data_IF_612157926738
#
_entry.id   IF_612157926738
#
_cell.length_a   1.000
_cell.length_b   1.000
_cell.length_c   1.000
_cell.angle_alpha   90.00
_cell.angle_beta   90.00
_cell.angle_gamma   90.00
#
_symmetry.space_group_name_H-M   'P 1'
#
loop_
_entity.id
_entity.type
_entity.pdbx_description
1 polymer ?
#
# COMPACT_ATOMS: atom_id res chain seq x y z
N UNK A 1 35.35 25.72 -26.50
CA UNK A 1 34.89 24.05 -25.96
C UNK A 1 33.67 24.41 -25.33
N UNK A 2 32.80 24.50 -26.51
CA UNK A 2 31.47 24.58 -26.02
C UNK A 2 31.06 22.73 -25.68
N UNK A 3 30.56 22.55 -24.36
CA UNK A 3 30.00 21.06 -24.60
C UNK A 3 28.46 21.37 -24.39
N UNK A 4 28.35 21.04 -25.86
CA UNK A 4 26.96 21.17 -26.37
C UNK A 4 25.97 19.83 -25.18
N UNK A 5 25.64 20.25 -24.44
CA UNK A 5 25.06 19.37 -23.86
C UNK A 5 23.54 19.10 -24.76
N UNK A 6 23.67 17.60 -25.69
CA UNK A 6 22.44 16.86 -26.17
C UNK A 6 20.75 17.27 -25.17
N UNK A 7 20.30 18.25 -24.71
CA UNK A 7 18.65 17.84 -23.91
C UNK A 7 18.32 17.02 -25.06
N UNK A 8 18.42 15.64 -24.62
CA UNK A 8 17.28 14.83 -24.95
C UNK A 8 16.04 15.07 -24.54
N UNK A 9 15.18 15.50 -25.23
CA UNK A 9 14.23 16.00 -25.06
C UNK A 9 13.46 14.48 -24.85
N UNK A 10 13.26 14.27 -23.53
CA UNK A 10 12.47 13.30 -22.67
C UNK A 10 10.63 13.76 -23.73
N UNK A 11 10.20 12.31 -23.79
CA UNK A 11 9.10 12.59 -24.10
C UNK A 11 7.99 13.48 -23.18
N UNK A 12 7.37 14.30 -23.58
CA UNK A 12 6.39 14.78 -22.82
C UNK A 12 5.82 14.11 -21.59
N UNK A 13 5.61 14.57 -20.73
CA UNK A 13 5.09 13.67 -19.79
C UNK A 13 3.80 13.42 -19.64
N UNK A 14 3.06 14.02 -20.90
CA UNK A 14 1.78 13.62 -20.82
C UNK A 14 1.84 11.99 -21.80
N UNK A 15 3.07 11.50 -22.81
CA UNK A 15 2.90 10.70 -23.74
C UNK A 15 3.53 9.36 -22.22
N UNK A 16 4.44 9.94 -21.22
CA UNK A 16 4.61 9.56 -19.92
C UNK A 16 3.65 8.35 -18.95
N UNK A 17 2.38 9.41 -19.02
CA UNK A 17 1.35 8.96 -18.14
C UNK A 17 0.29 8.22 -18.83
N UNK A 18 0.36 8.63 -20.35
CA UNK A 18 -0.44 7.59 -20.94
C UNK A 18 -0.02 6.20 -21.15
N UNK A 19 0.79 6.36 -21.11
CA UNK A 19 1.89 4.85 -21.70
C UNK A 19 2.10 4.19 -19.81
N UNK A 20 1.95 4.86 -18.94
CA UNK A 20 1.68 4.42 -17.49
C UNK A 20 0.25 3.96 -17.52
N UNK A 21 -0.90 4.40 -17.35
CA UNK A 21 -2.09 4.47 -17.28
C UNK A 21 -2.50 3.09 -18.34
N UNK A 22 -1.84 3.13 -19.89
CA UNK A 22 -2.24 2.33 -20.66
C UNK A 22 -1.13 0.71 -20.22
N UNK A 23 -0.49 0.52 -19.73
CA UNK A 23 0.25 -0.58 -19.16
C UNK A 23 -0.36 -0.84 -18.13
N UNK A 24 -0.89 -0.27 -16.89
CA UNK A 24 -1.97 -0.49 -15.66
C UNK A 24 -3.09 -1.36 -16.05
N UNK A 25 -3.99 -0.40 -16.80
CA UNK A 25 -4.93 -0.95 -17.85
C UNK A 25 -4.60 -2.38 -18.45
N UNK A 26 -3.60 -3.04 -19.39
CA UNK A 26 -3.05 -4.00 -19.90
C UNK A 26 -3.14 -5.00 -18.88
N UNK A 27 -2.23 -4.77 -17.98
CA UNK A 27 -1.48 -5.43 -16.56
C UNK A 27 -2.95 -5.71 -16.00
N UNK A 28 -4.05 -4.79 -15.88
CA UNK A 28 -5.41 -5.37 -15.06
C UNK A 28 -6.28 -6.10 -16.28
N UNK A 29 -6.50 -6.02 -17.09
CA UNK A 29 -6.97 -7.28 -18.31
C UNK A 29 -6.49 -8.29 -18.43
N UNK A 30 -4.83 -8.44 -18.44
CA UNK A 30 -4.22 -9.83 -18.50
C UNK A 30 -4.95 -10.46 -16.94
N UNK A 31 -4.74 -9.77 -15.72
CA UNK A 31 -4.89 -10.08 -14.64
C UNK A 31 -6.31 -10.93 -14.99
N UNK A 32 -7.08 -9.84 -15.19
CA UNK A 32 -8.68 -10.39 -15.54
C UNK A 32 -9.14 -11.87 -16.13
N UNK A 33 -8.03 -11.89 -17.54
CA UNK A 33 -7.84 -13.21 -18.77
C UNK A 33 -7.05 -13.86 -17.79
N UNK A 34 -6.37 -14.19 -16.96
CA UNK A 34 -5.40 -15.21 -16.50
C UNK A 34 -5.51 -15.46 -15.10
N UNK A 35 -6.66 -14.54 -14.16
CA UNK A 35 -6.47 -14.64 -12.77
C UNK A 35 -7.99 -15.70 -12.62
N UNK A 36 -8.47 -15.96 -13.60
CA UNK A 36 -10.28 -16.52 -12.77
C UNK A 36 -10.01 -17.78 -13.23
N UNK A 37 -8.82 -18.57 -12.51
CA UNK A 37 -8.89 -19.69 -11.88
C UNK A 37 -8.55 -19.64 -10.17
N UNK A 38 -9.46 -19.60 -9.57
CA UNK A 38 -9.82 -19.41 -8.08
C UNK A 38 -10.89 -18.51 -7.28
N UNK A 39 -10.43 -18.55 -6.24
CA UNK A 39 -11.46 -17.76 -5.53
C UNK A 39 -11.26 -16.72 -5.29
N UNK A 40 -10.33 -15.95 -5.15
CA UNK A 40 -10.36 -14.79 -6.08
C UNK A 40 -10.42 -13.76 -6.72
N UNK A 41 -11.01 -14.45 -7.68
CA UNK A 41 -11.69 -13.97 -8.72
C UNK A 41 -12.51 -12.38 -8.72
N UNK A 42 -11.64 -11.17 -9.26
CA UNK A 42 -11.82 -10.14 -8.90
C UNK A 42 -12.97 -9.81 -10.11
N UNK A 43 -14.16 -9.07 -9.70
CA UNK A 43 -15.37 -9.21 -10.49
C UNK A 43 -15.53 -7.74 -10.59
N UNK A 44 -16.43 -7.09 -11.79
CA UNK A 44 -16.77 -5.95 -11.71
C UNK A 44 -17.74 -5.71 -10.60
N UNK A 45 -18.07 -4.77 -9.68
CA UNK A 45 -19.06 -4.70 -8.72
C UNK A 45 -20.58 -4.55 -9.62
N UNK A 46 -21.62 -4.55 -8.90
CA UNK A 46 -22.67 -3.44 -9.53
C UNK A 46 -22.32 -2.16 -9.27
N UNK A 47 -23.50 -1.59 -10.34
CA UNK A 47 -22.93 0.50 -10.25
C UNK A 47 -23.25 0.91 -8.71
N UNK A 48 -24.38 0.47 -8.12
CA UNK A 48 -24.11 1.26 -6.67
C UNK A 48 -23.31 0.98 -5.82
N UNK A 49 -22.89 -0.49 -5.74
CA UNK A 49 -21.89 -0.69 -4.77
C UNK A 49 -20.39 0.20 -5.29
N UNK A 50 -20.21 -0.03 -6.96
CA UNK A 50 -19.36 0.80 -7.18
C UNK A 50 -19.39 2.06 -6.91
N UNK A 51 -20.38 2.70 -6.93
CA UNK A 51 -20.50 3.98 -6.43
C UNK A 51 -20.24 4.16 -4.81
N UNK A 52 -20.81 3.59 -4.35
CA UNK A 52 -20.64 3.17 -2.86
C UNK A 52 -18.98 3.43 -2.62
N UNK A 53 -18.33 2.59 -2.94
CA UNK A 53 -17.32 2.12 -2.38
C UNK A 53 -16.18 2.94 -3.26
N UNK A 54 -16.22 3.93 -3.98
CA UNK A 54 -16.13 5.15 -4.97
C UNK A 54 -16.05 6.11 -3.76
N UNK A 55 -16.94 6.28 -2.96
CA UNK A 55 -17.29 7.54 -2.20
C UNK A 55 -16.89 7.26 -0.84
N UNK A 56 -17.04 5.68 -0.37
CA UNK A 56 -16.67 5.91 1.06
C UNK A 56 -15.41 4.72 1.01
N UNK A 57 -15.32 3.38 0.49
CA UNK A 57 -14.53 2.98 1.00
C UNK A 57 -13.06 3.17 0.45
N UNK A 58 -12.71 3.75 -0.81
CA UNK A 58 -11.52 4.54 -1.31
C UNK A 58 -11.45 5.28 -0.59
N UNK A 59 -11.73 6.38 -0.55
CA UNK A 59 -11.30 7.44 0.52
C UNK A 59 -10.51 7.11 1.73
N UNK A 60 -11.38 6.42 2.24
CA UNK A 60 -11.28 5.68 3.74
C UNK A 60 -10.02 4.82 3.83
N UNK A 61 -9.65 4.04 2.85
CA UNK A 61 -8.06 3.62 2.79
C UNK A 61 -7.31 4.30 2.16
N UNK A 62 -7.72 5.52 1.82
CA UNK A 62 -6.70 6.69 1.47
C UNK A 62 -6.22 6.98 2.55
N UNK A 63 -7.29 7.64 3.37
CA UNK A 63 -6.96 8.15 4.55
C UNK A 63 -6.45 7.54 5.27
N UNK A 64 -6.49 6.50 5.50
CA UNK A 64 -6.15 5.23 6.46
C UNK A 64 -4.65 5.00 6.00
N UNK A 65 -4.12 5.23 4.72
CA UNK A 65 -3.02 5.14 4.23
C UNK A 65 -1.75 6.42 4.82
N UNK A 66 -2.77 7.01 5.38
CA UNK A 66 -1.87 8.62 6.03
C UNK A 66 -1.94 7.90 7.30
N UNK A 67 -2.43 7.21 7.90
CA UNK A 67 -2.46 7.41 9.15
C UNK A 67 -3.76 7.91 10.30
N UNK A 68 -4.60 7.48 9.27
CA UNK A 68 -6.05 7.92 9.94
C UNK A 68 -7.27 6.89 10.13
N UNK A 69 -7.20 6.42 11.66
CA UNK A 69 -7.53 5.55 12.09
C UNK A 69 -9.18 6.26 12.46
N UNK A 70 -10.41 5.07 12.25
CA UNK A 70 -11.72 5.32 12.56
C UNK A 70 -12.09 6.07 14.00
N UNK A 71 -11.29 5.08 15.41
CA UNK A 71 -11.51 4.93 16.47
C UNK A 71 -10.68 5.56 17.70
N UNK A 72 -9.83 6.40 17.48
CA UNK A 72 -9.10 7.02 18.13
C UNK A 72 -10.11 7.72 19.37
N UNK A 73 -9.76 7.77 20.68
CA UNK A 73 -10.85 8.31 22.09
C UNK A 73 -10.21 9.69 21.93
N UNK A 74 -10.90 10.69 22.00
CA UNK A 74 -10.72 11.86 22.61
C UNK A 74 -9.58 12.25 23.31
N UNK A 75 -8.98 13.00 23.26
CA UNK A 75 -7.39 13.17 24.43
C UNK A 75 -6.39 11.90 24.67
N UNK A 76 -6.56 10.67 23.83
CA UNK A 76 -5.23 9.63 23.36
C UNK A 76 -4.35 10.55 22.67
N UNK A 77 -3.23 9.66 23.04
CA UNK A 77 -1.79 10.24 22.07
C UNK A 77 -2.49 9.90 20.12
N UNK A 78 -3.07 8.68 20.19
CA UNK A 78 -3.60 8.35 18.63
C UNK A 78 -4.56 9.74 18.37
N UNK A 79 -5.32 10.60 19.54
CA UNK A 79 -6.26 11.76 18.60
C UNK A 79 -5.31 12.87 18.19
N UNK A 80 -4.35 13.18 18.95
CA UNK A 80 -3.48 13.78 18.79
C UNK A 80 -2.45 13.63 16.77
N UNK A 81 -2.76 12.27 17.21
CA UNK A 81 -1.63 11.63 15.71
C UNK A 81 -2.80 11.97 14.57
N UNK A 82 -3.73 11.78 14.61
CA UNK A 82 -4.90 12.28 13.39
C UNK A 82 -5.16 13.54 13.45
N UNK A 83 -4.95 14.35 14.69
CA UNK A 83 -4.60 16.10 13.98
C UNK A 83 -3.86 16.18 13.26
N UNK A 84 -2.52 15.75 13.38
CA UNK A 84 -1.48 15.98 12.60
C UNK A 84 -1.81 15.64 11.23
N UNK A 85 -1.89 14.21 11.23
CA UNK A 85 -2.92 13.66 9.92
C UNK A 85 -3.51 14.65 8.92
N UNK A 86 -4.10 15.47 9.49
CA UNK A 86 -5.25 16.11 8.91
C UNK A 86 -4.70 17.43 8.74
N UNK A 87 -4.44 18.02 9.34
CA UNK A 87 -2.40 19.54 9.14
C UNK A 87 -1.99 18.97 7.83
N UNK A 88 -1.47 17.73 7.54
CA UNK A 88 -0.54 17.04 6.78
C UNK A 88 -1.11 17.26 5.20
N UNK A 89 -2.18 16.36 5.52
CA UNK A 89 -3.29 16.62 4.09
C UNK A 89 -3.54 17.91 3.83
N UNK A 90 -3.82 18.55 4.65
CA UNK A 90 -4.27 20.02 4.17
C UNK A 90 -3.01 20.86 3.64
N UNK A 91 -1.88 20.80 4.55
CA UNK A 91 -0.98 20.78 3.80
C UNK A 91 -0.37 20.14 2.22
N UNK A 92 -0.47 19.06 1.99
CA UNK A 92 -0.29 18.31 0.77
C UNK A 92 -1.42 18.91 -0.18
N UNK A 93 -2.91 19.23 0.36
CA UNK A 93 -3.80 20.19 -0.54
C UNK A 93 -2.96 21.32 -1.40
N UNK A 94 -2.89 22.01 -0.50
CA UNK A 94 -2.23 23.38 -0.12
C UNK A 94 -0.92 23.73 -1.13
N UNK A 95 -0.08 22.45 -1.38
CA UNK A 95 0.91 22.09 -2.01
C UNK A 95 0.32 21.99 -3.37
N UNK A 96 -0.28 20.99 -3.75
CA UNK A 96 -1.40 20.65 -5.07
C UNK A 96 -1.33 21.55 -5.87
N UNK A 97 -2.52 22.61 -5.16
CA UNK A 97 -2.86 23.67 -5.46
C UNK A 97 -1.59 24.53 -6.13
N UNK A 98 -0.73 25.11 -5.14
CA UNK A 98 0.45 25.75 -5.10
C UNK A 98 1.48 25.38 -6.63
N UNK A 99 1.46 24.16 -6.48
CA UNK A 99 2.46 23.81 -8.09
C UNK A 99 1.54 23.60 -9.33
N UNK A 100 0.26 23.55 -9.27
CA UNK A 100 -0.73 23.34 -10.39
C UNK A 100 -1.10 24.69 -11.01
N UNK A 101 -1.27 26.25 -10.05
CA UNK A 101 -1.09 27.25 -10.00
C UNK A 101 -0.25 27.68 -11.31
N UNK A 102 -1.13 28.13 -12.17
CA UNK A 102 -0.83 29.16 -13.41
C UNK A 102 0.70 29.96 -13.37
N UNK A 103 0.64 29.94 -12.29
CA UNK A 103 2.05 30.94 -12.71
C UNK A 103 3.47 30.83 -11.73
N UNK A 104 3.36 29.32 -11.08
CA UNK A 104 4.36 28.84 -10.35
C UNK A 104 5.17 28.78 -11.17
N UNK A 105 6.16 28.61 -10.62
CA UNK A 105 7.88 28.12 -11.41
C UNK A 105 8.14 27.07 -11.30
N UNK A 106 7.61 25.67 -10.63
CA UNK A 106 7.67 24.48 -10.40
C UNK A 106 8.19 24.19 -12.05
N UNK A 107 9.48 23.67 -12.27
CA UNK A 107 9.87 23.15 -13.78
C UNK A 107 8.55 21.75 -14.16
N UNK A 108 8.79 21.62 -15.37
CA UNK A 108 7.84 20.82 -16.42
C UNK A 108 8.14 19.33 -15.74
N UNK A 109 9.52 19.21 -15.57
CA UNK A 109 9.72 17.79 -14.83
C UNK A 109 9.22 16.96 -13.28
N UNK A 110 8.92 18.34 -12.72
CA UNK A 110 8.54 18.15 -11.08
C UNK A 110 6.87 17.90 -11.76
N UNK A 111 6.46 18.90 -12.11
CA UNK A 111 4.72 18.39 -12.80
C UNK A 111 4.16 17.40 -13.09
N UNK A 112 5.58 16.99 -14.26
CA UNK A 112 5.12 15.41 -15.06
C UNK A 112 4.96 14.33 -13.71
N UNK A 113 6.58 14.23 -13.22
CA UNK A 113 6.62 13.74 -11.94
C UNK A 113 5.22 13.39 -10.90
N UNK A 114 4.82 14.56 -10.57
CA UNK A 114 3.94 14.26 -9.65
C UNK A 114 2.07 14.36 -10.43
N UNK A 115 2.14 14.32 -11.85
CA UNK A 115 1.28 14.10 -12.55
C UNK A 115 1.09 12.51 -12.32
N UNK A 116 2.36 11.75 -13.13
CA UNK A 116 2.80 10.46 -13.04
C UNK A 116 1.45 9.35 -11.85
N UNK A 117 2.53 10.14 -10.99
CA UNK A 117 1.87 9.59 -9.16
C UNK A 117 0.63 9.89 -9.23
N UNK A 118 -0.18 10.79 -9.22
CA UNK A 118 -1.41 10.82 -8.73
C UNK A 118 -2.46 10.74 -9.81
N UNK A 119 -1.88 10.30 -11.23
CA UNK A 119 -2.71 9.30 -12.05
C UNK A 119 -2.01 7.78 -11.32
N UNK A 120 -1.22 7.40 -11.18
CA UNK A 120 -0.81 6.09 -10.51
C UNK A 120 -2.06 5.96 -9.11
N UNK A 121 -2.00 6.71 -7.89
CA UNK A 121 -3.20 6.99 -7.28
C UNK A 121 -4.70 6.59 -7.56
N UNK A 122 -4.84 7.64 -8.84
CA UNK A 122 -6.44 7.60 -9.21
C UNK A 122 -6.51 6.32 -10.21
N UNK A 123 -5.71 5.92 -11.04
CA UNK A 123 -6.17 4.63 -11.82
C UNK A 123 -6.20 3.54 -10.25
N UNK A 124 -5.30 3.29 -9.17
CA UNK A 124 -5.71 2.07 -8.10
C UNK A 124 -6.71 2.39 -7.52
N UNK A 125 -7.14 4.28 -7.14
CA UNK A 125 -9.00 3.95 -6.64
C UNK A 125 -9.75 3.89 -7.35
N UNK A 126 -9.50 3.98 -9.11
CA UNK A 126 -10.40 3.46 -9.98
C UNK A 126 -10.84 2.07 -10.12
N UNK A 127 -9.97 1.33 -10.08
CA UNK A 127 -9.70 -0.22 -10.17
C UNK A 127 -10.19 -0.67 -8.92
N UNK A 128 -9.78 -0.53 -7.65
CA UNK A 128 -10.71 -1.31 -6.73
C UNK A 128 -11.75 -0.89 -6.48
N UNK A 129 -12.41 0.87 -6.74
CA UNK A 129 -13.21 1.17 -6.67
C UNK A 129 -14.71 0.66 -7.88
N UNK A 130 -14.35 -0.14 -8.36
CA UNK A 130 -15.14 -0.92 -9.29
C UNK A 130 -14.97 -2.09 -9.48
N UNK A 131 -14.55 -2.54 -8.68
CA UNK A 131 -14.67 -3.98 -8.71
C UNK A 131 -14.33 -4.32 -7.13
N UNK A 132 -14.39 -5.90 -6.84
CA UNK A 132 -14.90 -6.71 -6.00
C UNK A 132 -13.19 -6.55 -5.00
N UNK A 133 -11.87 -6.30 -5.61
CA UNK A 133 -10.95 -5.83 -4.55
C UNK A 133 -11.01 -5.20 -3.44
N UNK A 134 -10.40 -5.74 -2.44
CA UNK A 134 -10.52 -5.00 -0.92
C UNK A 134 -10.02 -3.67 -0.75
N UNK A 135 -10.66 -2.74 -0.59
CA UNK A 135 -10.27 -1.46 -0.08
C UNK A 135 -9.05 -1.07 0.79
N UNK A 136 -7.97 -1.95 0.76
CA UNK A 136 -6.77 -1.76 1.36
C UNK A 136 -6.08 -0.91 1.53
N UNK A 137 -5.63 -0.22 2.64
CA UNK A 137 -4.76 1.17 2.18
C UNK A 137 -3.10 0.97 1.77
N UNK A 138 -2.68 -0.49 1.94
CA UNK A 138 -1.63 -0.40 1.15
C UNK A 138 -1.44 -0.57 0.08
N UNK A 139 -2.61 -0.86 -1.20
CA UNK A 139 -2.50 -0.38 -2.23
C UNK A 139 -1.98 1.14 -3.13
N UNK A 140 -2.64 2.00 -1.87
CA UNK A 140 -2.51 3.35 -1.84
C UNK A 140 -0.98 3.51 -1.59
N UNK A 141 0.19 3.36 -1.39
CA UNK A 141 1.76 3.79 -1.27
C UNK A 141 2.04 4.36 -2.20
N UNK A 142 2.06 4.51 -3.35
CA UNK A 142 1.93 5.36 -4.44
C UNK A 142 1.90 7.28 -3.66
N UNK A 143 0.87 7.15 -2.60
CA UNK A 143 0.31 8.59 -2.58
C UNK A 143 1.85 9.06 -1.28
N UNK A 144 2.61 7.96 -0.66
CA UNK A 144 3.27 8.60 0.29
C UNK A 144 4.64 9.03 -0.93
N UNK A 145 4.45 8.72 -2.15
CA UNK A 145 5.80 9.06 -2.99
C UNK A 145 5.57 10.53 -3.77
N UNK A 146 3.95 10.68 -4.07
CA UNK A 146 3.72 11.90 -4.62
C UNK A 146 3.79 12.59 -3.67
N UNK A 147 3.45 12.57 -2.04
CA UNK A 147 3.29 13.55 -1.24
C UNK A 147 5.13 13.97 -0.87
N UNK A 148 5.56 13.42 -0.61
CA UNK A 148 7.40 13.45 -0.89
C UNK A 148 7.68 14.08 -2.26
N UNK A 149 7.36 13.77 -3.12
CA UNK A 149 7.84 14.84 -4.30
C UNK A 149 6.94 16.26 -3.82
N UNK A 150 5.90 16.62 -3.67
CA UNK A 150 5.02 17.37 -3.22
C UNK A 150 5.46 18.54 -2.11
N UNK A 151 5.82 17.93 -0.88
CA UNK A 151 7.00 18.44 -0.25
C UNK A 151 8.25 19.36 -0.99
N UNK A 152 8.97 18.17 -1.41
CA UNK A 152 10.37 18.27 -1.52
C UNK A 152 10.41 19.97 -2.78
N UNK A 153 9.54 19.87 -3.77
CA UNK A 153 8.98 21.27 -4.62
C UNK A 153 8.74 22.56 -3.34
N UNK A 154 7.19 22.13 -3.04
CA UNK A 154 7.20 23.23 -1.96
C UNK A 154 7.85 24.10 -1.00
N UNK A 155 9.16 23.09 -0.15
CA UNK A 155 10.13 23.42 0.20
C UNK A 155 11.42 24.06 -0.74
N UNK A 156 11.59 23.41 -2.02
CA UNK A 156 11.94 24.32 -2.82
C UNK A 156 12.72 25.81 -2.88
N UNK A 157 10.80 25.56 -3.66
CA UNK A 157 10.26 27.02 -3.70
C UNK A 157 10.15 28.08 -2.65
N UNK A 158 10.06 27.37 -1.43
CA UNK A 158 9.90 28.66 -0.34
C UNK A 158 11.13 28.85 0.00
N UNK A 159 12.16 28.04 -0.06
CA UNK A 159 13.38 28.49 0.54
C UNK A 159 14.22 30.10 0.16
N UNK A 160 13.93 29.95 -1.19
CA UNK A 160 14.26 31.01 -1.86
C UNK A 160 13.47 32.54 -1.21
N UNK A 161 12.22 32.36 -1.01
CA UNK A 161 11.35 33.83 -0.59
C UNK A 161 10.82 33.50 0.36
N UNK A 162 10.82 32.51 1.25
CA UNK A 162 9.92 32.10 2.95
C UNK A 162 10.42 30.94 3.65
N UNK A 163 11.48 31.16 4.22
CA UNK A 163 12.70 30.49 4.62
C UNK A 163 12.19 29.98 5.82
N UNK A 164 11.40 30.94 6.48
CA UNK A 164 10.64 30.44 7.79
C UNK A 164 9.78 29.44 7.19
N UNK A 165 8.81 30.00 6.51
CA UNK A 165 7.41 28.86 6.06
C UNK A 165 8.20 27.13 5.56
N UNK A 166 9.18 27.25 5.07
CA UNK A 166 10.00 26.50 4.21
C UNK A 166 10.62 25.20 5.83
N UNK A 167 10.97 26.24 6.63
CA UNK A 167 11.31 25.35 7.71
C UNK A 167 10.42 24.44 8.64
N UNK A 168 9.29 25.47 8.86
CA UNK A 168 7.74 24.91 9.34
C UNK A 168 7.54 23.22 8.90
N UNK A 169 7.36 23.97 7.13
CA UNK A 169 7.03 22.37 6.61
C UNK A 169 7.99 21.16 6.79
N UNK A 170 9.24 21.79 6.69
CA UNK A 170 10.35 20.29 7.46
C UNK A 170 10.05 20.11 8.67
N UNK A 171 9.81 20.70 9.79
CA UNK A 171 9.66 20.50 10.95
C UNK A 171 8.07 20.05 11.20
N UNK A 172 7.32 20.45 10.85
CA UNK A 172 6.23 19.28 10.39
C UNK A 172 5.73 17.85 10.05
N UNK A 173 6.53 18.07 8.75
CA UNK A 173 7.05 16.50 8.62
C UNK A 173 7.74 16.06 9.19
N UNK A 174 8.90 16.39 10.03
CA UNK A 174 9.76 15.71 10.53
C UNK A 174 9.23 15.02 11.98
N UNK A 175 8.11 15.81 12.21
CA UNK A 175 7.16 15.40 13.34
C UNK A 175 6.38 13.95 13.56
N UNK A 176 5.97 14.62 12.13
CA UNK A 176 4.53 13.53 11.49
C UNK A 176 5.91 12.49 11.93
N UNK A 177 6.51 12.32 11.19
CA UNK A 177 7.69 11.28 10.45
C UNK A 177 7.83 10.39 12.01
N UNK A 178 8.65 11.34 12.71
CA UNK A 178 9.08 10.61 14.14
C UNK A 178 8.46 9.98 15.07
N UNK A 179 6.92 10.96 14.76
CA UNK A 179 5.60 10.28 15.58
C UNK A 179 4.77 8.68 15.03
N UNK A 180 4.84 8.69 13.29
CA UNK A 180 4.57 7.11 13.29
C UNK A 180 6.12 6.29 13.12
N UNK A 181 6.71 6.61 13.06
CA UNK A 181 7.76 5.77 13.48
C UNK A 181 7.51 5.28 14.88
N UNK A 182 7.43 6.02 16.06
CA UNK A 182 7.21 5.74 17.17
C UNK A 182 5.73 5.08 17.42
N UNK A 183 4.97 5.13 16.56
CA UNK A 183 3.81 4.83 16.77
C UNK A 183 3.47 3.24 16.10
N UNK A 184 4.26 3.21 15.12
CA UNK A 184 5.15 1.85 14.17
C UNK A 184 5.82 0.36 15.43
N UNK A 185 6.88 1.68 16.13
CA UNK A 185 6.96 0.48 17.08
C UNK A 185 6.85 0.29 18.34
N UNK A 186 6.07 0.71 18.54
CA UNK A 186 5.03 0.73 19.46
C UNK A 186 4.03 -0.53 19.05
N UNK A 187 3.46 -0.31 18.04
CA UNK A 187 2.89 -1.56 17.55
C UNK A 187 3.43 -2.91 16.88
N UNK A 188 4.56 -2.42 16.48
CA UNK A 188 5.76 -3.91 16.68
C UNK A 188 5.70 -4.34 17.83
N UNK A 189 6.26 -3.78 18.94
CA UNK A 189 5.78 -4.59 20.32
C UNK A 189 5.20 -5.16 20.96
N UNK A 190 3.83 -4.75 20.51
CA UNK A 190 2.53 -5.49 20.74
C UNK A 190 2.53 -6.57 19.83
N UNK A 191 2.94 -6.85 18.63
CA UNK A 191 2.56 -7.47 17.52
C UNK A 191 4.02 -8.98 18.16
N UNK A 192 4.76 -8.43 18.58
CA UNK A 192 5.68 -9.91 19.41
C UNK A 192 5.60 -10.26 20.68
N UNK A 193 4.16 -10.45 21.18
CA UNK A 193 3.15 -10.70 22.00
C UNK A 193 2.64 -11.68 21.28
N UNK A 194 1.82 -11.81 19.91
CA UNK A 194 1.44 -12.50 19.48
C UNK A 194 2.40 -13.40 18.29
N UNK A 195 3.51 -12.87 18.95
CA UNK A 195 4.61 -14.03 18.20
C UNK A 195 4.86 -15.53 19.22
N UNK A 196 4.55 -14.96 20.33
CA UNK A 196 4.71 -16.06 21.59
C UNK A 196 3.63 -17.44 21.30
N UNK A 197 2.62 -16.67 20.93
CA UNK A 197 1.10 -17.87 20.43
C UNK A 197 1.21 -19.11 19.45
N UNK A 198 1.90 -17.94 18.35
CA UNK A 198 3.19 -19.06 16.81
C UNK A 198 3.80 -19.56 17.71
N UNK A 199 4.55 -18.97 18.42
CA UNK A 199 6.42 -19.92 19.01
C UNK A 199 5.46 -21.43 19.98
N UNK A 200 4.28 -20.89 20.67
CA UNK A 200 3.81 -21.85 21.23
C UNK A 200 3.58 -23.38 20.40
N UNK A 201 3.04 -22.59 19.30
CA UNK A 201 2.04 -23.69 18.43
C UNK A 201 3.51 -24.34 17.57
N UNK A 202 4.24 -23.52 17.04
CA UNK A 202 5.44 -24.29 16.56
C UNK A 202 6.10 -25.36 17.16
N UNK A 203 6.50 -24.80 18.40
CA UNK A 203 7.02 -26.02 19.58
C UNK A 203 6.30 -27.26 19.57
N UNK A 204 4.52 -27.10 20.18
CA UNK A 204 3.88 -28.16 20.18
C UNK A 204 4.04 -29.09 18.63
N UNK A 205 4.26 -28.43 17.82
CA UNK A 205 3.62 -28.94 16.31
C UNK A 205 5.44 -29.83 16.00
N UNK A 206 6.31 -29.20 16.56
CA UNK A 206 8.11 -29.54 16.79
C UNK A 206 7.93 -31.47 17.19
N UNK A 207 7.29 -30.86 18.54
CA UNK A 207 7.61 -32.12 19.60
C UNK A 207 6.64 -33.25 19.27
N UNK A 208 5.67 -33.30 18.56
CA UNK A 208 4.39 -33.67 18.63
C UNK A 208 5.12 -34.42 17.31
N UNK A 209 6.59 -34.17 16.40
CA UNK A 209 6.41 -35.24 15.14
C UNK A 209 5.59 -34.54 14.47
N UNK A 210 5.27 -33.37 14.21
CA UNK A 210 4.58 -32.72 12.98
C UNK A 210 4.83 -31.72 12.08
N UNK A 211 5.75 -32.63 11.15
CA UNK A 211 6.20 -32.05 10.06
C UNK A 211 5.16 -31.41 8.94
N UNK A 212 4.32 -31.69 9.01
CA UNK A 212 2.95 -31.18 7.77
C UNK A 212 1.59 -30.77 8.08
N UNK A 213 1.21 -29.95 7.32
CA UNK A 213 -0.12 -29.38 8.19
C UNK A 213 -1.20 -28.16 6.94
N UNK A 214 -1.92 -27.67 7.59
CA UNK A 214 -2.74 -26.86 6.51
C UNK A 214 -3.15 -25.64 7.46
N UNK A 215 -2.97 -24.56 7.43
CA UNK A 215 -3.30 -23.06 7.88
C UNK A 215 -4.03 -22.01 6.97
N UNK A 216 -4.14 -21.16 7.44
CA UNK A 216 -4.78 -20.24 6.92
C UNK A 216 -2.87 -19.58 6.09
N UNK A 217 -3.45 -18.47 5.36
CA UNK A 217 -1.99 -18.04 4.98
C UNK A 217 -1.00 -17.55 5.45
N UNK A 218 -1.53 -16.56 6.21
CA UNK A 218 -0.60 -15.51 6.96
C UNK A 218 -0.08 -16.62 8.14
N UNK A 219 -0.69 -17.42 9.00
CA UNK A 219 -0.40 -18.64 9.72
C UNK A 219 0.33 -19.45 9.16
N UNK A 220 0.07 -20.25 8.10
CA UNK A 220 0.90 -21.21 7.20
C UNK A 220 2.84 -20.66 7.45
N UNK A 221 2.94 -18.96 6.73
CA UNK A 221 3.93 -18.34 6.26
C UNK A 221 4.35 -18.06 7.64
N UNK A 222 3.91 -17.80 9.03
CA UNK A 222 4.75 -17.86 10.27
C UNK A 222 5.03 -19.29 11.11
N UNK A 223 4.05 -20.24 10.78
CA UNK A 223 4.92 -21.56 11.28
C UNK A 223 5.98 -22.12 10.98
N UNK A 224 5.97 -21.87 9.38
CA UNK A 224 6.90 -22.45 8.48
C UNK A 224 8.39 -21.66 8.87
N UNK A 225 8.28 -20.11 8.84
CA UNK A 225 9.45 -19.09 9.32
C UNK A 225 9.97 -19.52 10.69
N UNK A 226 8.95 -19.48 12.15
CA UNK A 226 9.36 -19.47 13.05
C UNK A 226 9.99 -21.35 13.34
N UNK A 227 9.59 -21.92 13.14
CA UNK A 227 10.45 -23.65 12.82
C UNK A 227 11.66 -23.96 11.91
N UNK A 228 12.07 -22.70 10.98
CA UNK A 228 12.65 -22.93 9.83
C UNK A 228 12.90 -24.05 9.01
N UNK A 229 11.36 -23.82 8.41
CA UNK A 229 11.23 -25.35 7.39
C UNK A 229 10.80 -26.41 7.97
N UNK A 230 11.54 -26.72 9.40
CA UNK A 230 11.15 -28.11 10.39
C UNK A 230 9.50 -28.49 9.90
N UNK A 231 8.77 -27.55 9.76
CA UNK A 231 6.83 -27.89 9.87
C UNK A 231 6.68 -26.87 8.55
N UNK A 232 6.00 -27.71 8.04
CA UNK A 232 5.72 -27.00 6.58
C UNK A 232 4.30 -27.21 6.38
N UNK A 233 3.93 -25.60 6.04
CA UNK A 233 2.21 -25.43 6.22
C UNK A 233 1.31 -25.23 4.69
N UNK A 234 0.62 -25.79 4.54
CA UNK A 234 0.01 -25.49 3.31
C UNK A 234 -0.96 -24.65 3.44
N UNK A 235 -1.09 -23.73 2.62
CA UNK A 235 -1.72 -22.64 2.60
C UNK A 235 -3.05 -22.92 2.28
N UNK A 236 -4.08 -22.80 3.26
CA UNK A 236 -5.65 -23.12 2.92
C UNK A 236 -6.61 -21.76 3.01
N UNK A 237 -7.50 -21.36 2.16
CA UNK A 237 -8.44 -20.48 2.17
C UNK A 237 -9.49 -20.42 3.27
N UNK A 238 -9.83 -21.17 3.67
CA UNK A 238 -10.46 -21.20 4.58
C UNK A 238 -10.14 -22.92 5.44
N UNK A 239 -10.75 -23.00 7.06
CA UNK A 239 -10.32 -24.09 7.30
C UNK A 239 -11.93 -25.28 7.19
N UNK A 240 -12.47 -24.56 6.63
CA UNK A 240 -13.47 -25.17 6.59
C UNK A 240 -13.93 -25.64 5.17
N UNK A 241 -13.37 -25.48 4.24
CA UNK A 241 -13.41 -26.63 2.96
C UNK A 241 -11.85 -26.80 2.71
N UNK A 242 -11.39 -26.30 3.63
CA UNK A 242 -9.49 -26.84 3.27
C UNK A 242 -9.14 -26.47 1.20
N UNK A 243 -9.95 -25.10 1.16
CA UNK A 243 -9.88 -25.22 -0.36
C UNK A 243 -8.06 -24.13 -0.49
N UNK A 244 -7.89 -24.84 -1.44
CA UNK A 244 -5.65 -24.73 -1.66
C UNK A 244 -5.88 -23.11 -2.13
N UNK A 245 -4.99 -22.44 -1.86
CA UNK A 245 -4.23 -21.05 -2.35
C UNK A 245 -3.14 -21.46 -3.33
N UNK A 246 -4.20 -21.91 -4.78
CA UNK A 246 -3.41 -22.62 -6.03
C UNK A 246 -1.83 -21.91 -6.79
N UNK A 247 -2.58 -20.97 -6.16
CA UNK A 247 -1.34 -19.80 -6.67
C UNK A 247 -0.23 -19.20 -6.05
N UNK A 248 -0.22 -19.69 -4.63
CA UNK A 248 0.98 -19.46 -3.13
C UNK A 248 1.25 -20.75 -3.04
N UNK A 249 0.22 -21.86 -3.41
CA UNK A 249 1.00 -23.26 -2.67
C UNK A 249 1.94 -23.97 -3.94
N UNK A 250 2.97 -24.57 -3.48
CA UNK A 250 3.40 -25.58 -4.65
C UNK A 250 2.43 -26.55 -4.69
N UNK A 251 2.24 -26.57 -6.03
CA UNK A 251 1.63 -28.08 -6.03
C UNK A 251 2.06 -29.42 -5.53
N UNK A 252 3.42 -29.57 -5.45
CA UNK A 252 4.02 -30.77 -4.56
C UNK A 252 3.00 -30.65 -2.96
N UNK A 253 2.74 -29.59 -2.86
CA UNK A 253 1.93 -29.79 -0.99
C UNK A 253 0.70 -30.13 -1.54
N UNK A 254 0.25 -29.69 -2.39
CA UNK A 254 -1.54 -30.31 -2.48
C UNK A 254 -1.10 -31.79 -2.77
N UNK A 255 -0.43 -32.40 -3.18
CA UNK A 255 -0.48 -33.77 -3.63
C UNK A 255 -0.13 -34.52 -2.70
N UNK A 256 0.71 -34.64 -1.56
CA UNK A 256 0.94 -34.90 -0.57
C UNK A 256 -0.19 -35.72 0.46
N UNK A 257 -1.26 -35.03 0.39
CA UNK A 257 -2.38 -35.33 1.30
C UNK A 257 -3.36 -36.63 0.34
N UNK A 258 -2.99 -36.79 -1.02
CA UNK A 258 -3.72 -37.97 -1.52
C UNK A 258 -2.83 -39.15 -1.52
N UNK A 259 -1.50 -38.88 -1.04
CA UNK A 259 -0.45 -40.57 -1.21
C UNK A 259 -0.60 -40.95 0.28
N UNK A 260 -1.80 -40.42 1.38
CA UNK A 260 -1.54 -40.80 2.56
C UNK A 260 -2.93 -41.92 2.27
N UNK A 261 -3.87 -41.45 1.64
CA UNK A 261 -5.03 -42.33 1.50
C UNK A 261 -4.65 -43.68 0.71
N UNK A 262 -3.74 -44.26 -0.30
CA UNK A 262 -3.20 -45.11 -0.61
C UNK A 262 -2.57 -46.33 0.54
#
# INVERSE_FOLDING_TARGET
MESGHLRQKLPGGRYLATAYVGSLVLAFLVSCLYGGRGDYAVYLLQPGEAVEKLLLGVPAALLENFGLVGNAKVGSFASLMQLLVWVFLILLGYGLWYVFRKNTESTDRQKDALTILLASVGVTAFIIGITSAEAAHYYFFMAWFAAAVLVAVMVDHMSEGQPVFAGLILTAVALFAVLNLKYTYCEAATTQDNLKEYQEVADYLTEAGIDYGYAEFWDAERICLITDGRVTMGHSYTMASLSGYWWLTSTCLLYTSDAADE
#
